data_IF_444929819201
#
_entry.id   IF_444929819201
#
_cell.length_a   1.000
_cell.length_b   1.000
_cell.length_c   1.000
_cell.angle_alpha   90.00
_cell.angle_beta   90.00
_cell.angle_gamma   90.00
#
_symmetry.space_group_name_H-M   'P 1'
#
loop_
_entity.id
_entity.type
_entity.pdbx_description
1 polymer ?
#
# COMPACT_ATOMS: atom_id res chain seq x y z
N UNK A 1 -11.35 -6.01 -12.89
CA UNK A 1 -11.47 -4.75 -11.88
C UNK A 1 -12.46 -4.13 -13.31
N UNK A 2 -11.92 -3.62 -14.34
CA UNK A 2 -12.27 -2.32 -15.34
C UNK A 2 -13.98 -3.12 -15.62
N UNK A 3 -14.44 -3.78 -15.86
CA UNK A 3 -15.77 -4.20 -15.76
C UNK A 3 -16.38 -3.58 -14.22
N UNK A 4 -15.97 -3.78 -13.48
CA UNK A 4 -16.65 -3.11 -11.97
C UNK A 4 -16.55 -1.71 -11.43
N UNK A 5 -15.51 -1.55 -12.04
CA UNK A 5 -14.98 0.01 -11.83
C UNK A 5 -15.52 0.91 -12.58
N UNK A 6 -15.15 0.60 -14.16
CA UNK A 6 -15.60 1.54 -15.60
C UNK A 6 -14.11 2.44 -15.27
N UNK A 7 -13.04 1.93 -14.51
CA UNK A 7 -11.57 2.48 -14.69
C UNK A 7 -11.00 1.82 -15.84
N UNK A 8 -9.95 2.49 -16.44
CA UNK A 8 -8.83 1.89 -17.35
C UNK A 8 -7.59 1.15 -16.56
N UNK A 9 -7.11 0.18 -16.74
CA UNK A 9 -5.80 -0.49 -16.10
C UNK A 9 -4.97 -0.03 -17.23
N UNK A 10 -3.97 0.60 -16.68
CA UNK A 10 -2.84 1.06 -17.88
C UNK A 10 -1.90 -0.15 -17.84
N UNK A 11 -1.66 -0.75 -16.06
CA UNK A 11 -0.47 -1.43 -15.93
C UNK A 11 -0.98 -2.70 -15.46
N UNK A 12 -0.12 -3.63 -15.29
CA UNK A 12 -0.27 -4.83 -14.24
C UNK A 12 0.89 -5.55 -13.66
N UNK A 13 1.65 -5.72 -13.03
CA UNK A 13 2.54 -6.16 -12.38
C UNK A 13 1.60 -7.15 -11.15
N UNK A 14 2.62 -8.18 -11.49
CA UNK A 14 2.88 -9.47 -10.40
C UNK A 14 3.94 -9.81 -9.67
N UNK A 15 4.36 -9.90 -8.20
CA UNK A 15 5.19 -10.04 -8.15
C UNK A 15 5.00 -11.85 -7.18
N UNK A 16 5.97 -12.58 -7.28
CA UNK A 16 5.88 -13.70 -6.71
C UNK A 16 7.13 -14.12 -4.81
N UNK A 17 6.67 -14.71 -4.44
CA UNK A 17 7.50 -14.42 -3.04
C UNK A 17 8.84 -14.40 -3.23
N UNK A 18 9.46 -14.94 -3.72
CA UNK A 18 10.91 -14.93 -4.24
C UNK A 18 11.80 -13.47 -4.30
N UNK A 19 10.58 -13.30 -5.55
CA UNK A 19 11.14 -12.11 -6.13
C UNK A 19 10.81 -10.85 -4.98
N UNK A 20 9.79 -11.08 -4.31
CA UNK A 20 9.18 -9.64 -3.33
C UNK A 20 10.46 -9.84 -2.04
N UNK A 21 10.96 -10.82 -1.78
CA UNK A 21 11.64 -10.94 -1.13
C UNK A 21 13.40 -10.37 -1.24
N UNK A 22 13.79 -10.55 -2.35
CA UNK A 22 15.12 -10.17 -3.16
C UNK A 22 14.52 -8.94 -3.03
N UNK A 23 13.50 -8.20 -3.90
CA UNK A 23 13.32 -6.72 -4.09
C UNK A 23 13.07 -5.81 -2.37
N UNK A 24 12.70 -6.40 -1.64
CA UNK A 24 13.05 -6.01 -0.11
C UNK A 24 14.29 -6.04 0.68
N UNK A 25 15.21 -6.56 0.40
CA UNK A 25 16.50 -7.15 0.71
C UNK A 25 17.67 -6.07 0.22
N UNK A 26 17.19 -6.01 -1.77
CA UNK A 26 17.77 -4.47 -2.19
C UNK A 26 17.87 -3.28 -2.14
N UNK A 27 16.55 -2.94 -1.36
CA UNK A 27 15.88 -1.45 -0.89
C UNK A 27 17.36 -1.79 0.75
N UNK A 28 17.90 -2.75 1.06
CA UNK A 28 17.93 -2.67 2.22
C UNK A 28 16.86 -3.28 3.49
N UNK A 29 15.56 -3.60 3.15
CA UNK A 29 15.22 -3.92 4.32
C UNK A 29 13.91 -2.14 4.06
N UNK A 30 12.49 -2.93 4.97
CA UNK A 30 11.69 -1.87 5.24
C UNK A 30 11.20 -1.97 6.81
N UNK A 31 10.90 -0.15 7.25
CA UNK A 31 10.86 -0.38 8.52
C UNK A 31 9.24 -0.65 8.88
N UNK A 32 9.05 -1.27 9.42
CA UNK A 32 7.51 -1.75 10.23
C UNK A 32 7.43 -1.62 11.23
N UNK A 33 6.64 -0.70 11.87
CA UNK A 33 5.89 -0.58 13.56
C UNK A 33 5.02 -1.30 13.78
N UNK A 34 5.07 -2.45 14.93
CA UNK A 34 3.77 -3.13 15.93
C UNK A 34 3.27 -2.00 16.90
N UNK A 35 2.72 -2.11 17.41
CA UNK A 35 2.26 -2.43 19.06
C UNK A 35 2.43 -2.88 19.89
N UNK A 36 2.62 -4.20 19.35
CA UNK A 36 2.75 -5.33 20.33
C UNK A 36 3.44 -6.37 19.60
N UNK A 37 4.16 -7.15 20.26
CA UNK A 37 5.15 -8.15 19.91
C UNK A 37 4.30 -9.14 19.07
N UNK A 38 4.89 -9.78 18.04
CA UNK A 38 4.42 -10.54 17.23
C UNK A 38 4.61 -12.18 16.96
N UNK A 39 4.38 -13.17 17.44
CA UNK A 39 4.52 -14.30 17.16
C UNK A 39 3.48 -14.98 16.53
N UNK A 40 4.15 -15.52 15.06
CA UNK A 40 2.77 -16.31 14.35
C UNK A 40 3.68 -17.31 13.64
N UNK A 41 3.30 -18.49 14.03
CA UNK A 41 3.87 -19.74 13.97
C UNK A 41 3.45 -20.18 12.13
N UNK A 42 2.34 -19.49 11.93
CA UNK A 42 1.55 -19.61 10.58
C UNK A 42 2.31 -19.29 9.55
N UNK A 43 2.98 -17.94 9.35
CA UNK A 43 3.53 -16.80 8.58
C UNK A 43 4.91 -16.67 9.48
N UNK A 44 5.62 -17.53 9.82
CA UNK A 44 6.85 -17.75 10.61
C UNK A 44 7.40 -16.20 10.66
N UNK A 45 6.60 -15.16 11.49
CA UNK A 45 6.93 -14.36 11.96
C UNK A 45 7.23 -13.87 13.50
N UNK A 46 8.40 -13.54 13.58
CA UNK A 46 8.78 -13.34 15.19
C UNK A 46 9.14 -11.67 14.95
N UNK A 47 8.84 -10.84 15.51
CA UNK A 47 8.39 -9.42 15.79
C UNK A 47 8.14 -8.70 17.13
N UNK A 48 9.41 -7.75 17.73
CA UNK A 48 9.20 -7.39 18.79
C UNK A 48 8.11 -6.22 18.69
N UNK A 49 7.64 -5.43 19.62
CA UNK A 49 6.72 -4.67 19.48
C UNK A 49 7.72 -3.49 19.00
N UNK A 50 7.27 -2.23 18.59
CA UNK A 50 8.09 -0.51 18.24
C UNK A 50 8.40 -1.26 16.76
N UNK A 51 9.18 -0.31 16.23
CA UNK A 51 9.91 0.06 14.85
C UNK A 51 10.96 -1.16 14.37
N UNK A 52 10.74 -2.17 13.34
CA UNK A 52 11.84 -2.90 13.00
C UNK A 52 12.40 -2.51 11.46
N UNK A 53 13.54 -3.03 11.34
CA UNK A 53 13.59 -2.87 10.16
C UNK A 53 13.48 -4.40 9.55
N UNK A 54 12.95 -4.97 9.02
CA UNK A 54 12.58 -6.38 8.27
C UNK A 54 13.06 -6.33 6.80
N UNK A 55 13.72 -7.49 6.40
CA UNK A 55 14.32 -8.08 5.55
C UNK A 55 13.14 -8.97 4.94
N UNK A 56 13.44 -9.25 3.88
CA UNK A 56 12.26 -10.01 2.60
C UNK A 56 11.83 -11.41 3.32
N UNK A 57 12.36 -11.97 4.18
CA UNK A 57 12.14 -13.24 4.42
C UNK A 57 10.51 -12.74 5.85
N UNK A 58 11.02 -11.68 6.99
CA UNK A 58 10.28 -10.92 7.65
C UNK A 58 9.48 -10.08 6.78
N UNK A 59 9.47 -9.53 6.04
CA UNK A 59 8.29 -8.73 5.10
C UNK A 59 7.64 -9.59 4.86
N UNK A 60 7.98 -10.52 3.95
CA UNK A 60 6.65 -11.69 3.51
C UNK A 60 5.79 -12.09 4.44
N UNK A 61 6.63 -13.08 5.97
CA UNK A 61 6.43 -13.37 6.94
C UNK A 61 4.26 -12.02 7.30
N UNK A 62 5.56 -10.74 7.65
CA UNK A 62 4.62 -9.68 7.83
C UNK A 62 3.44 -9.19 6.99
N UNK A 63 3.05 -9.42 5.78
CA UNK A 63 2.16 -9.31 4.61
C UNK A 63 1.00 -10.31 4.58
N UNK A 64 1.88 -11.95 4.95
CA UNK A 64 0.97 -12.49 4.83
C UNK A 64 0.27 -13.20 6.47
N UNK A 65 0.89 -12.49 7.60
CA UNK A 65 -0.12 -12.60 8.87
C UNK A 65 -1.43 -12.78 9.07
N UNK A 66 -1.89 -13.51 9.04
CA UNK A 66 -3.30 -13.86 9.75
C UNK A 66 -4.00 -13.81 11.03
N UNK A 67 -3.51 -14.39 11.71
CA UNK A 67 -3.95 -14.65 13.31
C UNK A 67 -3.40 -14.26 14.15
N UNK A 68 -2.42 -13.67 14.22
CA UNK A 68 -2.24 -13.18 15.49
C UNK A 68 -1.61 -11.56 15.26
N UNK A 69 -2.08 -10.65 14.12
CA UNK A 69 -1.78 -9.24 14.00
C UNK A 69 -3.48 -8.80 13.65
N UNK A 70 -4.09 -7.99 14.04
CA UNK A 70 -5.61 -7.70 13.66
C UNK A 70 -6.46 -8.40 14.40
N UNK A 71 -7.63 -8.28 13.35
CA UNK A 71 -8.82 -8.89 13.49
C UNK A 71 -8.90 -10.34 13.03
N UNK A 72 -8.06 -10.70 12.29
CA UNK A 72 -7.57 -11.96 11.53
C UNK A 72 -8.12 -12.07 10.28
N UNK A 73 -9.23 -11.12 9.75
CA UNK A 73 -9.63 -10.82 8.46
C UNK A 73 -8.86 -10.53 7.34
N UNK A 74 -9.04 -10.96 6.14
CA UNK A 74 -8.69 -10.25 4.88
C UNK A 74 -8.74 -9.36 4.67
N UNK A 75 -9.53 -8.33 5.61
CA UNK A 75 -9.26 -6.75 5.36
C UNK A 75 -8.46 -6.31 5.98
N UNK A 76 -7.91 -7.20 7.24
CA UNK A 76 -6.77 -6.81 8.57
C UNK A 76 -5.53 -6.91 7.01
N UNK A 77 -5.70 -7.80 6.69
CA UNK A 77 -4.52 -8.20 5.74
C UNK A 77 -3.99 -7.06 4.91
N UNK A 78 -4.84 -7.03 4.34
CA UNK A 78 -5.01 -5.80 3.12
C UNK A 78 -4.54 -4.39 3.83
N UNK A 79 -4.73 -3.87 4.60
CA UNK A 79 -4.18 -2.70 5.15
C UNK A 79 -2.89 -2.78 5.59
N UNK A 80 -2.42 -4.15 6.42
CA UNK A 80 -1.07 -4.44 6.26
C UNK A 80 -0.24 -4.50 5.24
N UNK A 81 -1.04 -4.80 4.30
CA UNK A 81 -0.11 -4.62 2.85
C UNK A 81 -0.04 -3.26 2.07
N UNK A 82 -0.98 -2.49 2.13
CA UNK A 82 -0.92 -1.13 2.23
C UNK A 82 -0.04 -0.35 3.45
N UNK A 83 0.08 -0.58 5.08
CA UNK A 83 1.48 -0.14 5.64
C UNK A 83 2.62 -0.27 4.96
N UNK A 84 2.59 -1.55 4.76
CA UNK A 84 4.17 -1.85 3.57
C UNK A 84 4.07 -1.08 3.18
N UNK A 85 3.41 -1.16 1.83
CA UNK A 85 3.44 -0.31 0.79
C UNK A 85 3.63 0.84 0.91
N UNK A 86 3.37 1.66 1.98
CA UNK A 86 3.65 2.80 2.22
C UNK A 86 5.18 2.64 2.63
N UNK A 87 5.46 2.24 3.95
CA UNK A 87 6.69 2.09 4.43
C UNK A 87 7.93 1.83 3.32
N UNK A 88 7.57 0.76 2.07
CA UNK A 88 8.73 0.73 1.09
C UNK A 88 9.05 1.92 0.17
N UNK A 89 8.00 2.55 -0.18
CA UNK A 89 8.13 3.85 -0.80
C UNK A 89 8.67 5.04 -0.06
N UNK A 90 8.23 5.07 1.47
CA UNK A 90 9.27 6.09 2.67
C UNK A 90 10.60 5.67 2.43
N UNK A 91 10.85 4.27 2.37
CA UNK A 91 12.24 3.27 2.29
C UNK A 91 13.27 3.96 1.37
N UNK A 92 12.54 4.04 -0.10
CA UNK A 92 13.55 4.90 -1.21
C UNK A 92 13.57 5.98 -1.22
N UNK A 93 12.49 6.77 -0.82
CA UNK A 93 13.22 8.19 -0.68
C UNK A 93 13.83 8.42 0.40
N UNK A 94 13.82 8.15 1.65
CA UNK A 94 14.63 8.27 3.00
C UNK A 94 16.09 7.99 3.04
N UNK A 95 16.11 6.71 2.35
CA UNK A 95 17.43 6.04 1.98
C UNK A 95 18.42 6.51 0.57
N UNK A 96 18.18 7.81 0.52
CA UNK A 96 18.80 8.47 -0.95
C UNK A 96 18.56 7.64 -1.76
N UNK A 97 17.79 6.27 -2.04
CA UNK A 97 17.82 5.50 -3.35
C UNK A 97 17.63 6.12 -4.33
N UNK A 98 16.72 7.09 -4.36
CA UNK A 98 16.53 7.16 -5.98
C UNK A 98 16.98 8.73 -6.40
N UNK A 99 18.22 9.00 -5.22
CA UNK A 99 19.08 10.18 -5.54
C UNK A 99 20.27 9.63 -6.03
N UNK A 100 20.72 8.45 -5.57
CA UNK A 100 21.99 8.00 -5.92
C UNK A 100 21.59 6.65 -6.99
N UNK A 101 22.51 7.12 -8.43
CA UNK A 101 22.02 6.29 -9.04
C UNK A 101 22.29 4.34 -8.90
N UNK A 102 23.32 4.51 -8.35
CA UNK A 102 23.97 2.99 -7.95
C UNK A 102 22.83 2.04 -7.49
N UNK A 103 22.52 3.04 -6.10
CA UNK A 103 21.43 1.96 -5.40
C UNK A 103 20.30 1.98 -6.05
N UNK A 104 19.57 3.38 -6.81
CA UNK A 104 18.71 2.95 -8.03
C UNK A 104 18.36 1.73 -8.97
N UNK A 105 19.69 1.44 -9.39
CA UNK A 105 19.97 0.66 -10.64
C UNK A 105 19.78 -1.20 -9.67
N UNK A 106 20.26 -1.05 -8.70
CA UNK A 106 20.19 -2.18 -7.78
C UNK A 106 18.87 -2.50 -7.78
N UNK A 107 17.99 -1.88 -7.04
CA UNK A 107 16.78 -1.80 -6.26
C UNK A 107 15.56 -1.77 -7.89
N UNK A 108 16.21 -0.87 -9.37
CA UNK A 108 15.46 -1.44 -10.54
C UNK A 108 15.98 -2.57 -11.36
N UNK A 109 17.09 -3.40 -10.92
CA UNK A 109 17.31 -4.49 -11.18
C UNK A 109 17.04 -5.98 -10.18
N UNK A 110 16.87 -5.19 -9.84
CA UNK A 110 15.60 -6.60 -8.35
C UNK A 110 14.51 -6.71 -8.89
N UNK A 111 14.00 -5.30 -9.07
CA UNK A 111 12.20 -4.90 -10.03
C UNK A 111 12.15 -6.03 -10.55
N UNK A 112 13.26 -5.48 -12.06
CA UNK A 112 12.95 -6.38 -13.56
C UNK A 112 12.78 -8.04 -13.14
N UNK A 113 13.52 -8.30 -12.54
CA UNK A 113 14.01 -9.64 -11.94
C UNK A 113 12.43 -10.49 -11.11
N UNK A 114 11.99 -9.61 -9.95
CA UNK A 114 10.97 -9.85 -9.10
C UNK A 114 9.95 -9.83 -9.92
N UNK A 115 9.31 -9.25 -10.64
CA UNK A 115 8.34 -8.34 -11.43
C UNK A 115 7.87 -9.35 -12.52
N UNK A 116 6.52 -9.91 -13.03
CA UNK A 116 5.69 -10.39 -14.21
C UNK A 116 5.19 -9.18 -14.49
N UNK A 117 5.69 -8.13 -15.75
CA UNK A 117 5.22 -7.48 -15.99
C UNK A 117 3.76 -7.08 -16.75
N UNK A 118 3.34 -6.33 -17.99
CA UNK A 118 2.69 -5.85 -19.24
C UNK A 118 3.84 -5.27 -19.64
N UNK A 119 4.01 -5.26 -20.70
CA UNK A 119 4.81 -4.79 -22.10
C UNK A 119 4.81 -2.73 -21.90
N UNK A 120 4.10 -2.39 -21.08
CA UNK A 120 4.87 -1.44 -20.62
C UNK A 120 5.45 -0.69 -20.05
N UNK A 121 5.86 -1.71 -18.93
CA UNK A 121 6.82 -2.00 -17.89
C UNK A 121 8.05 -3.07 -17.83
N UNK A 122 7.69 -3.76 -19.02
CA UNK A 122 8.70 -4.96 -19.59
C UNK A 122 10.20 -4.77 -19.51
N UNK A 123 11.11 -3.00 -19.35
CA UNK A 123 12.53 -3.25 -19.08
C UNK A 123 12.62 -2.15 -18.50
N UNK A 124 13.94 -2.23 -18.08
CA UNK A 124 14.47 -1.53 -17.08
C UNK A 124 14.20 -0.05 -16.89
N UNK A 125 14.59 0.51 -18.37
CA UNK A 125 14.43 2.29 -18.45
C UNK A 125 13.09 2.52 -18.15
N UNK A 126 11.91 1.31 -19.13
CA UNK A 126 10.65 1.64 -18.62
C UNK A 126 10.06 1.98 -16.99
N UNK A 127 10.46 1.17 -16.49
CA UNK A 127 10.56 1.32 -15.04
C UNK A 127 11.36 2.06 -14.34
N UNK A 128 12.46 2.84 -14.91
CA UNK A 128 13.10 3.79 -14.48
C UNK A 128 12.15 4.73 -14.83
N UNK A 129 11.87 5.00 -15.81
CA UNK A 129 10.82 6.42 -16.23
C UNK A 129 9.39 6.59 -15.38
N UNK A 130 9.22 5.57 -15.00
CA UNK A 130 7.45 5.11 -14.40
C UNK A 130 7.65 5.32 -12.79
N UNK A 131 9.20 5.35 -12.35
CA UNK A 131 9.69 5.75 -11.17
C UNK A 131 10.11 7.29 -10.95
N UNK A 132 10.49 7.46 -12.05
CA UNK A 132 10.52 9.04 -11.81
C UNK A 132 9.30 9.73 -12.26
N UNK A 133 8.15 9.13 -12.83
CA UNK A 133 6.92 9.98 -12.66
C UNK A 133 6.15 9.95 -11.97
N UNK A 134 6.54 8.80 -10.69
CA UNK A 134 6.05 8.85 -9.58
C UNK A 134 6.85 9.86 -8.20
N UNK A 135 8.15 9.64 -8.63
CA UNK A 135 8.88 10.66 -8.20
C UNK A 135 8.29 12.37 -7.94
N UNK A 136 7.83 12.86 -8.97
CA UNK A 136 6.93 14.10 -8.84
C UNK A 136 5.99 14.35 -7.77
N UNK A 137 5.98 13.04 -7.66
CA UNK A 137 3.95 13.67 -7.03
C UNK A 137 4.46 13.81 -5.50
N UNK A 138 3.95 14.62 -4.81
CA UNK A 138 4.47 14.92 -3.62
C UNK A 138 4.23 13.84 -2.40
N UNK A 139 4.82 13.48 -1.63
CA UNK A 139 3.87 12.58 -0.51
C UNK A 139 2.77 12.64 0.02
N UNK A 140 2.42 13.98 0.30
CA UNK A 140 1.34 14.58 1.39
C UNK A 140 0.39 14.47 -0.01
N UNK A 141 -0.05 14.54 -1.20
CA UNK A 141 -0.89 14.23 -1.95
C UNK A 141 -1.15 12.86 -2.55
N UNK A 142 -0.20 11.72 -1.77
CA UNK A 142 -0.63 10.14 -2.08
C UNK A 142 -1.55 10.19 -0.72
N UNK A 143 -2.68 9.59 -1.16
CA UNK A 143 -3.78 8.99 -0.32
C UNK A 143 -4.18 7.67 -0.44
N UNK A 144 -4.08 6.79 0.64
CA UNK A 144 -4.61 4.93 0.57
C UNK A 144 -5.96 5.21 1.08
N UNK A 145 -6.87 4.41 0.19
CA UNK A 145 -8.25 4.42 0.28
C UNK A 145 -8.57 2.87 0.01
N UNK A 146 -9.59 2.36 1.15
CA UNK A 146 -9.95 1.16 0.85
C UNK A 146 -11.62 1.75 0.17
N UNK A 147 -11.67 0.76 -1.00
CA UNK A 147 -13.16 0.84 -1.53
C UNK A 147 -14.01 0.30 -0.47
N UNK A 148 -15.37 1.42 -0.67
CA UNK A 148 -16.24 1.55 0.15
C UNK A 148 -16.69 -0.47 0.07
N UNK A 149 -17.12 -0.89 0.91
CA UNK A 149 -17.60 -1.80 1.33
C UNK A 149 -18.77 -2.13 2.13
N UNK A 150 -19.40 -3.57 2.39
CA UNK A 150 -20.35 -3.76 3.33
C UNK A 150 -20.91 -5.06 3.61
N UNK A 151 -21.10 -5.81 4.28
CA UNK A 151 -21.22 -7.05 4.92
C UNK A 151 -22.26 -7.82 3.44
N UNK A 152 -22.04 -8.70 2.88
CA UNK A 152 -23.24 -9.33 2.40
C UNK A 152 -23.85 -9.97 3.07
N UNK A 153 -25.16 -9.55 3.37
CA UNK A 153 -26.32 -10.23 3.75
C UNK A 153 -26.47 -11.65 4.07
N UNK A 154 -26.52 -12.44 3.03
CA UNK A 154 -27.02 -13.87 3.10
C UNK A 154 -25.98 -14.36 3.15
N UNK A 155 -24.54 -14.32 3.25
CA UNK A 155 -23.25 -15.09 3.74
C UNK A 155 -22.34 -13.47 4.38
N UNK A 156 -22.77 -13.87 5.72
CA UNK A 156 -21.97 -12.97 6.91
C UNK A 156 -20.17 -12.93 6.33
N UNK A 157 -20.12 -14.24 6.06
CA UNK A 157 -18.13 -14.44 5.21
C UNK A 157 -18.21 -13.53 4.73
N UNK A 158 -18.47 -12.91 4.05
CA UNK A 158 -18.45 -12.03 2.67
C UNK A 158 -18.85 -10.81 2.60
N UNK A 159 -17.98 -9.62 2.12
CA UNK A 159 -18.43 -8.62 1.75
C UNK A 159 -18.93 -8.39 0.25
N UNK A 160 -19.46 -6.97 -0.24
CA UNK A 160 -19.87 -6.62 -1.55
C UNK A 160 -19.25 -5.17 -1.62
N UNK A 161 -19.33 -4.49 -2.66
CA UNK A 161 -19.18 -3.50 -2.89
C UNK A 161 -20.30 -2.17 -2.11
N UNK A 162 -19.93 -1.69 -1.63
CA UNK A 162 -21.23 -0.71 -0.72
C UNK A 162 -21.26 0.38 -1.98
N UNK A 163 -22.87 1.38 -1.51
CA UNK A 163 -23.10 2.12 -3.11
C UNK A 163 -22.17 3.04 -3.16
N UNK A 164 -21.86 3.28 -1.94
CA UNK A 164 -20.63 4.54 -2.52
C UNK A 164 -19.36 4.07 -2.93
N UNK A 165 -19.20 2.76 -3.15
CA UNK A 165 -17.95 2.07 -3.92
C UNK A 165 -18.04 3.06 -5.87
N UNK A 166 -19.72 3.30 -5.57
CA UNK A 166 -19.20 3.72 -7.43
C UNK A 166 -19.17 5.05 -7.55
N UNK A 167 -19.53 5.64 -6.14
CA UNK A 167 -19.21 7.30 -6.29
C UNK A 167 -17.41 7.30 -6.47
N UNK A 168 -16.89 6.94 -5.93
CA UNK A 168 -15.21 6.38 -5.37
C UNK A 168 -14.67 6.83 -7.16
N UNK A 169 -15.28 5.27 -7.85
CA UNK A 169 -14.60 5.14 -8.94
C UNK A 169 -15.32 6.39 -9.84
N UNK A 170 -16.13 7.01 -9.83
CA UNK A 170 -16.59 7.57 -10.57
C UNK A 170 -15.63 9.35 -10.80
N UNK A 171 -15.65 9.46 -9.60
CA UNK A 171 -14.63 10.68 -9.02
C UNK A 171 -13.42 10.36 -9.80
N UNK A 172 -12.58 9.03 -9.78
CA UNK A 172 -10.91 8.97 -10.01
C UNK A 172 -11.66 8.86 -11.81
N UNK A 173 -12.36 7.95 -12.25
CA UNK A 173 -12.98 8.39 -13.71
C UNK A 173 -12.76 9.49 -14.44
N UNK A 174 -13.29 10.45 -13.72
CA UNK A 174 -13.71 12.12 -13.91
C UNK A 174 -12.39 12.50 -13.85
N UNK A 175 -11.38 12.39 -12.92
CA UNK A 175 -10.22 12.90 -12.36
C UNK A 175 -10.54 14.08 -11.25
N UNK A 176 -11.79 13.90 -10.85
CA UNK A 176 -12.59 15.03 -9.91
C UNK A 176 -12.58 14.80 -8.40
N UNK A 177 -12.18 15.56 -7.23
CA UNK A 177 -12.52 15.30 -6.16
C UNK A 177 -13.24 14.05 -5.72
N UNK A 178 -13.26 13.58 -4.61
CA UNK A 178 -13.23 11.92 -4.45
C UNK A 178 -14.58 13.00 -2.69
N UNK A 179 -15.76 12.69 -3.16
CA UNK A 179 -16.25 13.30 -2.06
C UNK A 179 -16.36 12.92 -0.64
N UNK A 180 -16.50 14.28 0.25
CA UNK A 180 -16.08 14.38 1.77
C UNK A 180 -16.59 12.72 2.65
N UNK A 181 -17.94 12.75 2.06
CA UNK A 181 -18.52 11.29 2.89
C UNK A 181 -18.01 10.13 2.32
N UNK A 182 -17.73 10.08 1.13
CA UNK A 182 -16.92 8.45 0.63
C UNK A 182 -15.35 8.39 1.21
N UNK A 183 -14.83 9.79 1.42
CA UNK A 183 -13.23 10.18 1.80
C UNK A 183 -13.22 9.35 3.23
N UNK A 184 -14.86 9.56 4.39
CA UNK A 184 -14.99 9.28 5.52
C UNK A 184 -15.25 8.04 5.62
N UNK A 185 -15.88 7.64 4.44
CA UNK A 185 -16.23 6.01 4.32
C UNK A 185 -14.42 5.48 4.26
N UNK A 186 -14.34 5.63 3.16
CA UNK A 186 -13.34 4.79 3.16
C UNK A 186 -12.57 4.84 4.32
N UNK A 187 -11.85 6.04 4.52
CA UNK A 187 -11.45 6.26 5.71
C UNK A 187 -11.12 5.31 7.43
N UNK A 188 -12.69 5.43 7.27
CA UNK A 188 -13.05 4.55 8.42
C UNK A 188 -13.22 3.18 8.58
N UNK A 189 -13.89 2.81 6.93
CA UNK A 189 -13.20 1.41 7.13
C UNK A 189 -11.32 1.13 6.86
N UNK A 190 -10.79 1.66 6.34
CA UNK A 190 -9.48 1.71 6.68
C UNK A 190 -8.65 1.89 7.75
N UNK A 191 -10.01 2.93 9.11
CA UNK A 191 -8.96 2.81 10.34
C UNK A 191 -10.08 1.92 11.23
N UNK A 192 -11.10 0.97 11.07
CA UNK A 192 -10.86 -0.39 12.13
C UNK A 192 -10.12 -1.30 11.58
N UNK A 193 -8.95 -1.08 10.39
CA UNK A 193 -8.09 -1.92 10.61
C UNK A 193 -6.42 -0.94 10.82
N UNK A 194 -6.39 0.60 11.41
CA UNK A 194 -5.17 1.22 12.05
C UNK A 194 -5.48 1.48 12.91
N UNK A 195 -6.34 0.73 14.02
CA UNK A 195 -6.93 0.84 15.40
C UNK A 195 -6.11 -0.23 16.53
N UNK A 196 -4.99 -0.52 15.16
CA UNK A 196 -3.78 -1.27 15.62
C UNK A 196 -2.89 -0.77 15.79
N UNK A 197 -2.15 0.14 15.10
CA UNK A 197 -0.81 0.93 14.51
C UNK A 197 -0.74 2.50 14.80
N UNK A 198 -1.37 2.98 15.83
CA UNK A 198 -0.64 4.54 16.19
C UNK A 198 -1.63 5.35 17.19
N UNK A 199 -0.17 5.26 17.77
CA UNK A 199 -0.72 6.52 19.04
C UNK A 199 -1.04 7.32 18.46
N UNK A 200 -1.57 8.27 19.06
CA UNK A 200 -1.89 9.63 18.82
C UNK A 200 -0.65 10.69 19.04
N UNK A 201 -0.08 10.76 17.53
CA UNK A 201 1.11 11.67 18.27
C UNK A 201 0.13 13.47 18.13
N UNK A 202 -0.05 14.02 19.10
CA UNK A 202 -0.46 14.98 19.69
C UNK A 202 -0.54 16.34 18.67
N UNK A 203 -1.26 16.85 18.11
CA UNK A 203 -1.29 18.53 18.19
C UNK A 203 -1.65 18.73 16.82
N UNK A 204 -2.73 20.02 16.60
CA UNK A 204 -2.86 20.98 15.66
C UNK A 204 -3.71 20.63 14.55
N UNK A 205 -4.69 20.96 14.43
CA UNK A 205 -5.98 21.32 13.67
C UNK A 205 -5.41 22.32 12.97
N UNK A 206 -5.43 22.20 11.52
CA UNK A 206 -5.33 23.02 10.04
C UNK A 206 -6.42 21.75 9.37
N UNK A 207 -7.71 22.67 9.04
CA UNK A 207 -8.67 22.66 7.99
C UNK A 207 -7.67 23.11 6.72
N UNK A 208 -7.17 22.03 6.06
CA UNK A 208 -6.59 23.03 4.75
C UNK A 208 -7.29 21.60 3.75
N UNK A 209 -8.37 22.52 2.70
CA UNK A 209 -8.68 21.77 1.77
C UNK A 209 -7.50 21.56 1.03
N UNK A 210 -7.63 20.45 0.19
CA UNK A 210 -6.50 20.38 -0.89
C UNK A 210 -6.90 21.02 -1.95
N UNK A 211 -6.77 21.98 -2.51
CA UNK A 211 -7.01 22.47 -3.76
C UNK A 211 -6.25 21.62 -5.25
N UNK A 212 -7.05 20.92 -5.36
CA UNK A 212 -6.52 19.88 -7.28
C UNK A 212 -7.00 21.13 -8.10
N UNK A 213 -6.07 21.84 -8.56
CA UNK A 213 -5.85 23.22 -9.49
C UNK A 213 -5.33 22.34 -10.61
N UNK A 214 -6.31 22.72 -11.91
CA UNK A 214 -6.22 22.25 -12.69
C UNK A 214 -4.81 22.26 -13.33
N UNK A 215 -4.25 21.59 -14.04
CA UNK A 215 -3.29 21.71 -15.45
C UNK A 215 -3.04 20.33 -16.03
#
# INVERSE_FOLDING_TARGET
VETISGLTVDHVMVVDFTGFKNLVDAMGGVPVTLDKAVDDPDSHLDLPAGTTVVNGEQALAFVRARHTIGDGSDIGRMSRQQQFLNAALDTLNTNGTLDDPKKLYQVLDAATKALTTDPGLGSLSKLADFVSDLKVIPRNDITYLTVPWQWYQPDPNRVELASKAQELFDAMRLDTAVPEDVLALAAGQGAQTRAWGGAPGGGGGRTGTPSWGAR
#
